data_IF_787620409163
#
_entry.id   IF_787620409163
#
_cell.length_a   1.000
_cell.length_b   1.000
_cell.length_c   1.000
_cell.angle_alpha   90.00
_cell.angle_beta   90.00
_cell.angle_gamma   90.00
#
_symmetry.space_group_name_H-M   'P 1'
#
loop_
_entity.id
_entity.type
_entity.pdbx_description
1 polymer ?
#
# COMPACT_ATOMS: atom_id res chain seq x y z
N UNK A 1 -14.24 9.60 -17.37
CA UNK A 1 -14.43 10.65 -16.18
C UNK A 1 -15.38 9.47 -15.32
N UNK A 2 -16.39 8.50 -15.16
CA UNK A 2 -16.96 7.77 -14.72
C UNK A 2 -15.69 7.12 -13.49
N UNK A 3 -14.47 6.31 -13.94
CA UNK A 3 -14.08 5.54 -12.98
C UNK A 3 -13.33 6.64 -12.05
N UNK A 4 -12.80 7.74 -12.53
CA UNK A 4 -12.50 8.94 -11.28
C UNK A 4 -13.62 9.30 -10.26
N UNK A 5 -15.04 9.57 -10.96
CA UNK A 5 -15.74 9.83 -9.64
C UNK A 5 -16.71 8.59 -8.87
N UNK A 6 -15.92 7.56 -9.43
CA UNK A 6 -16.63 5.99 -8.59
C UNK A 6 -15.01 6.12 -7.44
N UNK A 7 -13.94 6.51 -7.98
CA UNK A 7 -13.26 6.33 -6.87
C UNK A 7 -13.66 7.38 -5.86
N UNK A 8 -13.61 9.11 -6.08
CA UNK A 8 -14.09 9.40 -5.61
C UNK A 8 -15.03 9.69 -4.09
N UNK A 9 -16.46 9.00 -4.88
CA UNK A 9 -17.17 8.45 -3.83
C UNK A 9 -16.65 7.27 -2.81
N UNK A 10 -16.07 6.34 -3.60
CA UNK A 10 -15.17 5.08 -2.31
C UNK A 10 -14.43 5.87 -1.37
N UNK A 11 -13.93 6.97 -1.87
CA UNK A 11 -12.99 7.41 -0.94
C UNK A 11 -13.76 8.19 -0.17
N UNK A 12 -14.75 8.99 -0.22
CA UNK A 12 -15.44 9.34 0.56
C UNK A 12 -16.38 8.72 1.62
N UNK A 13 -17.24 7.27 0.90
CA UNK A 13 -17.73 6.79 1.88
C UNK A 13 -16.45 5.99 2.70
N UNK A 14 -15.13 5.35 2.40
CA UNK A 14 -14.42 5.26 3.41
C UNK A 14 -13.97 6.47 4.77
N UNK A 15 -13.87 7.77 3.72
CA UNK A 15 -13.89 8.87 5.01
C UNK A 15 -15.02 8.38 5.95
N UNK A 16 -16.26 8.39 5.52
CA UNK A 16 -17.27 8.29 6.81
C UNK A 16 -17.09 7.47 7.45
N UNK A 17 -16.71 5.92 7.02
CA UNK A 17 -16.92 4.97 8.13
C UNK A 17 -15.42 5.02 9.02
N UNK A 18 -14.32 5.87 8.70
CA UNK A 18 -13.68 5.98 9.61
C UNK A 18 -13.97 7.36 10.49
N UNK A 19 -14.76 8.06 9.91
CA UNK A 19 -15.58 9.22 10.70
C UNK A 19 -16.27 8.77 11.93
N UNK A 20 -17.24 7.59 11.47
CA UNK A 20 -18.31 6.71 12.37
C UNK A 20 -17.41 5.96 13.73
N UNK A 21 -16.15 6.12 13.39
CA UNK A 21 -14.88 5.03 14.57
C UNK A 21 -14.95 3.57 14.04
N UNK A 22 -15.02 3.21 12.78
CA UNK A 22 -14.14 1.89 12.13
C UNK A 22 -12.91 2.09 12.32
N UNK A 23 -12.74 1.24 13.44
CA UNK A 23 -11.13 1.29 13.81
C UNK A 23 -10.85 0.04 12.44
N UNK A 24 -11.57 -0.78 11.95
CA UNK A 24 -11.36 -1.75 11.01
C UNK A 24 -9.67 -1.18 10.06
N UNK A 25 -8.85 -1.75 10.40
CA UNK A 25 -7.34 -1.78 9.75
C UNK A 25 -7.65 -2.28 8.30
N UNK A 26 -8.60 -2.65 7.96
CA UNK A 26 -9.32 -2.77 6.68
C UNK A 26 -9.47 -1.65 5.56
N UNK A 27 -10.53 -1.09 6.38
CA UNK A 27 -10.84 0.33 5.43
C UNK A 27 -9.67 0.97 5.29
N UNK A 28 -8.32 1.49 6.35
CA UNK A 28 -7.25 2.05 5.85
C UNK A 28 -6.85 1.44 4.69
N UNK A 29 -6.69 0.30 5.01
CA UNK A 29 -6.05 -0.52 3.46
C UNK A 29 -6.48 -0.29 2.62
N UNK A 30 -8.06 -0.53 2.25
CA UNK A 30 -8.79 -0.01 1.17
C UNK A 30 -8.74 1.41 0.38
N UNK A 31 -8.82 2.20 1.69
CA UNK A 31 -8.40 3.43 1.36
C UNK A 31 -7.10 3.49 0.63
N UNK A 32 -6.48 3.21 1.19
CA UNK A 32 -4.46 3.60 0.49
C UNK A 32 -4.92 2.93 -1.01
N UNK A 33 -5.43 1.99 -1.44
CA UNK A 33 -5.44 1.03 -2.47
C UNK A 33 -6.06 2.11 -3.56
N UNK A 34 -7.34 2.64 -3.27
CA UNK A 34 -7.99 3.76 -3.71
C UNK A 34 -6.89 4.89 -4.57
N UNK A 35 -6.59 5.43 -3.02
CA UNK A 35 -5.65 6.77 -3.26
C UNK A 35 -4.34 5.95 -4.28
N UNK A 36 -3.47 5.40 -4.25
CA UNK A 36 -2.96 4.67 -4.98
C UNK A 36 -3.18 4.82 -6.42
N UNK A 37 -4.33 4.01 -6.88
CA UNK A 37 -5.24 3.94 -7.93
C UNK A 37 -5.45 5.50 -8.53
N UNK A 38 -5.40 6.49 -8.13
CA UNK A 38 -6.11 7.91 -8.41
C UNK A 38 -4.81 8.99 -8.34
N UNK A 39 -2.93 8.02 -7.62
CA UNK A 39 -1.68 8.45 -8.09
C UNK A 39 -1.79 9.36 -6.85
N UNK A 40 -2.78 9.20 -6.01
CA UNK A 40 -2.55 10.26 -4.72
C UNK A 40 -1.65 9.44 -3.57
N UNK A 41 -0.14 9.32 -3.94
CA UNK A 41 0.68 8.30 -3.77
C UNK A 41 1.19 8.47 -2.01
N UNK A 42 1.21 10.21 -1.73
CA UNK A 42 1.36 10.48 0.06
C UNK A 42 0.48 9.94 0.59
N UNK A 43 -0.93 10.13 0.05
CA UNK A 43 -1.91 10.13 0.86
C UNK A 43 -2.17 8.16 1.09
N UNK A 44 -1.63 7.49 0.03
CA UNK A 44 -2.09 6.15 -0.17
C UNK A 44 -0.97 5.67 1.29
N UNK A 45 0.44 6.11 1.13
CA UNK A 45 1.20 5.62 2.37
C UNK A 45 0.49 6.13 3.59
N UNK A 46 0.08 7.15 4.17
CA UNK A 46 0.03 7.47 5.43
C UNK A 46 -1.57 6.80 5.62
N UNK A 47 -2.36 6.14 4.86
CA UNK A 47 -3.46 5.23 4.63
C UNK A 47 -2.77 3.64 5.20
N UNK A 48 -1.91 3.26 4.33
CA UNK A 48 -1.12 1.90 4.72
C UNK A 48 -0.46 1.73 5.84
N UNK A 49 -0.06 3.23 6.73
CA UNK A 49 0.86 3.29 8.14
C UNK A 49 -0.29 3.15 8.90
N UNK A 50 -1.45 3.85 8.86
CA UNK A 50 -2.35 3.49 9.70
C UNK A 50 -3.33 2.83 9.47
N UNK A 51 -3.27 1.91 8.60
CA UNK A 51 -3.61 0.38 8.76
C UNK A 51 -2.77 -0.54 9.33
N UNK A 52 -1.14 -0.50 9.07
CA UNK A 52 -0.38 -0.87 9.32
C UNK A 52 -0.15 -1.00 11.44
N UNK A 53 -0.99 0.25 12.06
CA UNK A 53 -0.56 1.40 13.08
C UNK A 53 -2.09 0.05 14.03
N UNK A 54 -3.01 -0.98 12.89
CA UNK A 54 -4.22 -1.40 13.81
C UNK A 54 -3.82 -2.63 12.92
N UNK A 55 -2.87 -3.56 12.81
CA UNK A 55 -2.79 -4.73 12.11
C UNK A 55 -2.95 -5.09 11.09
N UNK A 56 -3.80 -4.82 10.38
CA UNK A 56 -4.15 -4.90 9.42
C UNK A 56 -2.99 -6.04 8.52
N UNK A 57 -3.60 -7.07 7.82
CA UNK A 57 -2.94 -8.12 7.05
C UNK A 57 -1.17 -7.28 6.81
N UNK A 58 -0.46 -7.85 7.79
CA UNK A 58 0.68 -6.99 7.79
C UNK A 58 1.65 -7.22 6.57
N UNK A 59 1.74 -8.44 6.02
CA UNK A 59 2.20 -8.65 4.28
C UNK A 59 1.73 -7.98 3.54
N UNK A 60 0.09 -7.88 3.48
CA UNK A 60 -0.20 -7.10 2.08
C UNK A 60 -0.14 -5.78 2.64
N UNK A 61 -0.44 -5.09 3.49
CA UNK A 61 -0.11 -3.88 3.60
C UNK A 61 1.57 -3.37 3.33
N UNK A 62 2.12 -3.88 3.94
CA UNK A 62 3.91 -3.77 3.07
C UNK A 62 3.99 -4.03 1.78
N UNK A 63 3.34 -4.90 0.98
CA UNK A 63 3.35 -5.30 -0.58
C UNK A 63 3.02 -3.99 -1.01
N UNK A 64 1.35 -3.56 -0.78
CA UNK A 64 1.02 -2.16 -1.40
C UNK A 64 1.83 -1.22 -0.98
N UNK A 65 2.64 -0.79 -0.29
CA UNK A 65 3.20 0.14 0.49
C UNK A 65 4.58 -0.05 -0.50
N UNK A 66 5.20 -1.09 -0.75
CA UNK A 66 6.35 -1.42 -1.32
C UNK A 66 5.90 -0.81 -2.49
N UNK A 67 5.08 -1.10 -3.64
CA UNK A 67 4.53 -0.79 -5.00
C UNK A 67 4.30 0.59 -5.06
N UNK A 68 3.60 0.94 -4.13
CA UNK A 68 3.21 2.82 -4.16
C UNK A 68 4.42 3.43 -3.83
N UNK A 69 5.44 3.28 -3.33
CA UNK A 69 6.98 3.36 -3.44
C UNK A 69 8.12 3.36 -4.50
N UNK A 70 7.29 2.28 -5.25
CA UNK A 70 8.29 1.72 -6.36
C UNK A 70 7.36 2.89 -7.68
N UNK A 71 6.13 3.13 -7.49
CA UNK A 71 5.65 4.11 -8.62
C UNK A 71 5.78 5.63 -8.28
N UNK A 72 6.74 5.97 -7.10
CA UNK A 72 7.30 6.62 -6.74
C UNK A 72 8.54 7.13 -7.18
N UNK A 73 9.42 6.23 -7.86
CA UNK A 73 10.77 6.08 -7.66
C UNK A 73 11.43 5.89 -6.71
N UNK A 74 11.28 5.79 -5.56
CA UNK A 74 11.56 5.83 -4.25
C UNK A 74 11.48 4.07 -4.17
N UNK A 75 13.40 3.83 -4.84
CA UNK A 75 13.31 1.95 -4.74
C UNK A 75 13.74 1.94 -3.19
N UNK A 76 14.81 2.48 -2.92
CA UNK A 76 15.26 2.27 -1.56
C UNK A 76 14.05 1.97 -0.22
N UNK A 77 13.08 2.21 -0.25
CA UNK A 77 11.93 2.84 0.96
C UNK A 77 11.29 1.34 0.38
N UNK A 78 10.96 1.34 -1.10
CA UNK A 78 10.33 0.42 -1.65
C UNK A 78 10.89 -1.36 -1.33
N UNK A 79 12.32 -1.43 -1.55
CA UNK A 79 13.14 -2.49 -1.20
C UNK A 79 12.86 -2.96 0.43
N UNK A 80 12.90 -1.83 1.09
CA UNK A 80 12.60 -1.72 3.11
C UNK A 80 11.17 -2.29 3.05
N UNK A 81 9.96 -1.95 2.40
CA UNK A 81 8.85 -2.21 2.85
C UNK A 81 8.64 -3.59 2.01
N UNK A 82 9.51 -4.17 1.06
CA UNK A 82 9.19 -5.26 0.55
C UNK A 82 9.63 -6.00 0.96
N UNK A 83 11.20 -6.21 1.82
CA UNK A 83 11.62 -7.26 3.03
C UNK A 83 10.94 -7.08 3.64
N UNK A 84 10.05 -5.75 4.82
CA UNK A 84 9.35 -6.43 5.80
C UNK A 84 7.68 -7.34 5.02
N UNK A 85 7.50 -6.77 4.02
CA UNK A 85 6.19 -8.01 3.51
C UNK A 85 6.80 -9.15 3.34
N UNK A 86 7.90 -9.45 3.11
CA UNK A 86 8.61 -11.08 3.20
C UNK A 86 8.93 -11.73 4.77
N UNK A 87 9.05 -10.42 5.61
CA UNK A 87 9.23 -11.25 7.29
C UNK A 87 7.61 -11.84 7.68
N UNK A 88 6.59 -11.56 7.13
CA UNK A 88 5.18 -11.60 7.53
C UNK A 88 5.02 -12.69 6.74
N UNK A 89 5.34 -12.96 5.75
CA UNK A 89 5.06 -14.00 4.48
C UNK A 89 6.42 -13.99 3.46
N UNK A 90 7.30 -14.94 3.94
CA UNK A 90 8.46 -15.72 3.57
C UNK A 90 8.39 -16.48 2.19
N UNK A 91 7.23 -17.24 2.25
CA UNK A 91 7.23 -18.22 0.89
C UNK A 91 6.31 -17.50 -0.35
N UNK A 92 5.90 -15.98 -0.23
CA UNK A 92 5.53 -15.13 -1.15
C UNK A 92 6.14 -15.00 -2.40
N UNK A 93 6.09 -15.69 -3.28
CA UNK A 93 6.56 -16.26 -4.69
C UNK A 93 6.44 -14.81 -5.34
N UNK A 94 5.45 -14.02 -5.63
CA UNK A 94 5.21 -12.55 -6.16
C UNK A 94 5.75 -11.24 -4.87
N UNK A 95 6.24 -11.45 -3.78
CA UNK A 95 7.24 -10.71 -3.15
C UNK A 95 8.47 -10.32 -3.44
N UNK A 96 9.13 -12.24 -3.63
CA UNK A 96 9.74 -12.54 -3.98
C UNK A 96 10.66 -12.03 -5.39
N UNK A 97 9.76 -12.06 -6.51
CA UNK A 97 9.45 -11.51 -7.62
C UNK A 97 9.39 -9.59 -7.76
N UNK A 98 8.61 -9.24 -6.85
CA UNK A 98 8.77 -7.56 -6.21
C UNK A 98 9.98 -7.29 -6.40
N UNK A 99 10.90 -7.76 -4.78
CA UNK A 99 12.04 -7.77 -4.88
C UNK A 99 13.01 -7.65 -5.74
N UNK A 100 13.75 -8.85 -6.46
CA UNK A 100 13.89 -8.96 -7.52
C UNK A 100 13.98 -7.65 -8.67
N UNK A 101 12.79 -7.37 -8.75
CA UNK A 101 12.55 -5.97 -9.69
C UNK A 101 13.38 -4.97 -9.14
N UNK A 102 13.02 -4.56 -7.85
CA UNK A 102 13.52 -3.40 -6.91
C UNK A 102 14.80 -3.05 -7.08
N UNK A 103 15.36 -4.37 -6.68
CA UNK A 103 16.82 -4.49 -6.85
C UNK A 103 17.27 -4.22 -8.40
N UNK A 104 17.13 -4.67 -9.28
CA UNK A 104 16.89 -4.34 -10.61
C UNK A 104 17.39 -2.78 -11.41
N UNK A 105 16.10 -2.47 -10.41
CA UNK A 105 15.85 -0.95 -10.46
C UNK A 105 16.99 -0.37 -9.95
N UNK A 106 17.72 -0.60 -8.35
CA UNK A 106 19.15 -0.29 -7.81
C UNK A 106 20.19 -0.45 -8.17
N UNK A 107 20.43 -1.32 -9.59
CA UNK A 107 21.31 -1.83 -10.41
C UNK A 107 22.37 -2.87 -8.88
N UNK A 108 21.73 -3.34 -7.92
CA UNK A 108 22.07 -4.38 -6.76
C UNK A 108 21.75 -5.77 -7.86
N UNK A 109 22.21 -6.69 -8.27
CA UNK A 109 22.34 -7.86 -8.29
C UNK A 109 22.74 -8.73 -7.38
#
# INVERSE_FOLDING_TARGET
>A
MERLKRHQQALDSYDMALKYGSRDAVVWYARGGVLRSLKQFDKALASYDSALARNASPAAVWSEKSVTLFLMGRYEESLSSCDKALIYAPGRSDLIQQRQQILGKLGRK
#
